data_IF_544445149118
#
_entry.id   IF_544445149118
#
_cell.length_a   1.000
_cell.length_b   1.000
_cell.length_c   1.000
_cell.angle_alpha   90.00
_cell.angle_beta   90.00
_cell.angle_gamma   90.00
#
_symmetry.space_group_name_H-M   'P 1'
#
loop_
_entity.id
_entity.type
_entity.pdbx_description
1 polymer ?
#
# COMPACT_ATOMS: atom_id res chain seq x y z
N UNK A 1 61.58 53.65 13.88
CA UNK A 1 60.34 53.55 15.25
C UNK A 1 59.13 53.47 14.17
N UNK A 2 58.81 54.08 13.50
CA UNK A 2 57.22 54.43 12.35
C UNK A 2 57.62 52.76 11.78
N UNK A 3 57.91 52.30 11.40
CA UNK A 3 57.99 51.38 10.24
C UNK A 3 57.15 49.97 11.47
N UNK A 4 58.25 50.07 12.47
CA UNK A 4 57.77 49.18 13.85
C UNK A 4 56.51 49.20 14.02
N UNK A 5 55.75 50.06 14.30
CA UNK A 5 54.33 50.81 14.79
C UNK A 5 53.45 50.27 13.31
N UNK A 6 54.04 50.56 12.37
CA UNK A 6 53.05 49.63 10.65
C UNK A 6 52.76 48.24 10.93
N UNK A 7 54.38 47.86 11.15
CA UNK A 7 54.09 46.38 11.04
C UNK A 7 53.05 45.53 12.04
N UNK A 8 53.18 46.15 13.46
CA UNK A 8 52.78 46.05 14.55
C UNK A 8 51.16 45.85 14.60
N UNK A 9 50.53 47.31 14.07
CA UNK A 9 49.36 47.28 13.87
C UNK A 9 48.87 46.26 12.59
N UNK A 10 49.45 46.33 12.03
CA UNK A 10 49.33 45.13 10.53
C UNK A 10 49.08 43.65 11.08
N UNK A 11 49.90 43.51 11.72
CA UNK A 11 50.28 42.19 12.32
C UNK A 11 48.41 41.84 13.75
N UNK A 12 48.55 43.12 14.09
CA UNK A 12 47.29 42.97 15.34
C UNK A 12 45.76 43.27 14.05
N UNK A 13 46.29 43.84 13.37
CA UNK A 13 44.70 43.33 12.29
C UNK A 13 44.44 42.18 12.06
N UNK A 14 45.36 41.65 10.95
CA UNK A 14 45.48 39.84 10.79
C UNK A 14 45.26 39.31 11.85
N UNK A 15 45.74 39.19 13.03
CA UNK A 15 45.30 38.37 14.09
C UNK A 15 44.02 38.58 15.02
N UNK A 16 43.30 39.69 14.56
CA UNK A 16 41.77 40.10 14.85
C UNK A 16 40.63 39.65 14.00
N UNK A 17 41.19 39.47 12.41
CA UNK A 17 40.72 39.03 11.35
C UNK A 17 40.75 37.64 11.59
N UNK A 18 41.88 37.24 11.97
CA UNK A 18 42.11 35.40 11.96
C UNK A 18 41.07 34.67 13.30
N UNK A 19 41.17 35.51 14.57
CA UNK A 19 40.46 35.67 15.84
C UNK A 19 38.76 35.17 15.05
N UNK A 20 38.33 36.28 14.11
CA UNK A 20 37.16 36.52 13.73
C UNK A 20 36.54 35.44 13.25
N UNK A 21 37.08 35.34 11.89
CA UNK A 21 37.03 33.85 11.06
C UNK A 21 36.85 32.72 11.57
N UNK A 22 37.88 32.09 12.89
CA UNK A 22 37.50 31.37 13.80
C UNK A 22 36.62 31.23 14.48
N UNK A 23 35.41 32.09 14.48
CA UNK A 23 34.57 32.58 15.67
C UNK A 23 33.69 32.43 14.63
N UNK A 24 33.30 33.02 13.26
CA UNK A 24 32.27 32.64 12.47
C UNK A 24 32.67 30.99 12.01
N UNK A 25 33.28 30.10 11.65
CA UNK A 25 33.77 28.83 11.71
C UNK A 25 33.16 27.79 12.42
N UNK A 26 33.22 28.27 13.92
CA UNK A 26 32.55 27.61 15.00
C UNK A 26 31.30 27.82 14.69
N UNK A 27 30.74 29.17 14.73
CA UNK A 27 29.29 29.01 14.77
C UNK A 27 28.50 28.10 13.69
N UNK A 28 29.56 28.47 12.42
CA UNK A 28 28.57 27.60 11.39
C UNK A 28 28.73 26.10 11.73
N UNK A 29 30.09 25.57 12.05
CA UNK A 29 29.88 23.98 12.32
C UNK A 29 29.05 23.72 13.36
N UNK A 30 28.68 24.84 14.37
CA UNK A 30 27.55 23.98 15.70
C UNK A 30 26.88 24.03 14.97
N UNK A 31 25.70 25.54 14.56
CA UNK A 31 24.81 25.44 13.77
C UNK A 31 24.45 24.51 12.55
N UNK A 32 25.57 23.82 11.92
CA UNK A 32 25.25 22.30 10.54
C UNK A 32 25.24 21.10 11.70
N UNK A 33 25.81 21.42 12.33
CA UNK A 33 25.86 19.55 13.82
C UNK A 33 24.26 20.22 14.22
N UNK A 34 23.79 20.78 14.60
CA UNK A 34 22.45 21.16 14.97
C UNK A 34 21.12 20.50 14.35
N UNK A 35 21.26 21.01 13.36
CA UNK A 35 20.60 20.71 12.20
C UNK A 35 20.56 19.62 11.86
N UNK A 36 22.13 19.08 11.23
CA UNK A 36 21.88 17.77 11.00
C UNK A 36 21.60 16.42 12.24
N UNK A 37 21.84 16.89 13.60
CA UNK A 37 21.11 16.08 14.83
C UNK A 37 19.69 16.10 14.44
N UNK A 38 19.07 17.10 14.38
CA UNK A 38 17.25 17.19 14.26
C UNK A 38 17.03 16.78 12.90
N UNK A 39 17.73 16.47 11.76
CA UNK A 39 17.27 15.77 10.22
C UNK A 39 17.09 14.46 10.49
N UNK A 40 17.86 13.67 11.26
CA UNK A 40 18.50 12.30 11.40
C UNK A 40 17.25 12.03 12.39
N UNK A 41 17.23 13.17 13.35
CA UNK A 41 15.90 12.17 14.52
C UNK A 41 14.74 12.90 14.09
N UNK A 42 14.52 13.30 13.09
CA UNK A 42 12.92 13.42 12.35
C UNK A 42 12.70 12.41 11.58
N UNK A 43 14.16 11.87 10.84
CA UNK A 43 14.72 10.44 9.48
C UNK A 43 13.99 8.97 10.35
N UNK A 44 14.39 9.26 11.65
CA UNK A 44 14.23 8.27 12.31
C UNK A 44 12.47 7.54 12.87
N UNK A 45 12.15 8.88 13.20
CA UNK A 45 10.83 9.01 13.88
C UNK A 45 10.12 8.21 12.64
N UNK A 46 10.28 8.99 10.77
CA UNK A 46 9.60 8.90 9.84
C UNK A 46 9.32 7.45 9.68
N UNK A 47 11.06 6.70 9.88
CA UNK A 47 11.20 5.46 9.58
C UNK A 47 10.67 4.42 10.80
N UNK A 48 10.47 5.22 11.84
CA UNK A 48 9.73 3.89 13.21
C UNK A 48 8.31 3.81 12.81
N UNK A 49 7.74 5.16 12.11
CA UNK A 49 6.41 5.50 12.29
C UNK A 49 5.71 4.61 11.07
N UNK A 50 6.65 4.62 9.81
CA UNK A 50 6.36 3.74 8.78
C UNK A 50 6.24 2.14 9.04
N UNK A 51 7.22 1.76 9.62
CA UNK A 51 7.56 0.17 10.48
C UNK A 51 6.44 -0.02 11.21
N UNK A 52 5.64 0.70 12.19
CA UNK A 52 4.66 0.42 12.89
C UNK A 52 3.55 0.30 11.62
N UNK A 53 3.08 1.09 11.06
CA UNK A 53 2.01 1.19 10.29
C UNK A 53 2.47 -0.13 9.09
N UNK A 54 3.14 -0.41 8.79
CA UNK A 54 3.28 -1.80 8.23
C UNK A 54 3.00 -2.98 8.74
N UNK A 55 3.42 -2.94 10.59
CA UNK A 55 3.42 -3.98 11.06
C UNK A 55 1.99 -4.07 11.36
N UNK A 56 1.14 -2.52 11.38
CA UNK A 56 -0.28 -3.15 12.05
C UNK A 56 -1.22 -3.57 11.05
N UNK A 57 -0.75 -3.11 9.10
CA UNK A 57 -1.67 -3.20 8.25
C UNK A 57 -1.02 -5.17 7.89
N UNK A 58 -0.42 -5.44 8.16
CA UNK A 58 0.05 -6.92 8.15
C UNK A 58 -0.67 -7.55 9.29
N UNK A 59 -0.88 -6.86 10.37
CA UNK A 59 -1.63 -7.82 11.54
C UNK A 59 -3.32 -7.99 11.37
N UNK A 60 -3.57 -6.60 10.53
CA UNK A 60 -4.85 -6.81 10.48
C UNK A 60 -5.16 -7.65 9.15
N UNK A 61 -4.62 -7.88 7.87
CA UNK A 61 -4.75 -8.94 6.61
C UNK A 61 -4.64 -10.25 7.59
N UNK A 62 -4.23 -10.26 8.13
CA UNK A 62 -3.71 -11.86 9.05
C UNK A 62 -4.71 -12.03 9.79
N UNK A 63 -5.62 -11.06 10.50
CA UNK A 63 -6.80 -10.92 11.15
C UNK A 63 -7.93 -10.92 9.91
N UNK A 64 -8.09 -10.62 8.79
CA UNK A 64 -9.49 -10.75 7.92
C UNK A 64 -9.65 -9.19 8.72
N UNK A 65 -9.42 -8.13 8.73
CA UNK A 65 -9.85 -6.69 9.66
C UNK A 65 -9.84 -6.01 8.35
N UNK A 66 -11.27 -5.24 8.09
CA UNK A 66 -11.66 -4.00 7.25
C UNK A 66 -10.42 -3.04 6.98
N UNK A 67 -10.25 -2.95 5.73
CA UNK A 67 -9.35 -2.09 5.48
C UNK A 67 -9.16 -0.73 4.90
N UNK A 68 -9.14 0.42 5.51
CA UNK A 68 -9.64 1.98 4.59
C UNK A 68 -9.11 1.90 3.44
N UNK A 69 -9.15 3.50 2.92
CA UNK A 69 -9.02 3.90 1.43
C UNK A 69 -7.41 3.49 2.08
N UNK A 70 -6.79 4.54 2.53
CA UNK A 70 -5.57 4.86 2.74
C UNK A 70 -4.40 3.47 2.80
N UNK A 71 -4.91 2.51 3.24
CA UNK A 71 -4.31 1.15 3.65
C UNK A 71 -4.30 0.55 2.22
N UNK A 72 -5.33 0.63 1.73
CA UNK A 72 -5.67 0.08 -0.24
C UNK A 72 -4.65 0.61 -0.71
N UNK A 73 -4.80 1.81 -1.00
CA UNK A 73 -3.82 2.14 -1.73
C UNK A 73 -2.47 2.58 -1.60
N UNK A 74 -2.18 2.20 0.06
CA UNK A 74 -0.59 1.84 0.11
C UNK A 74 -0.13 0.00 -0.59
N UNK A 75 -1.33 -0.61 0.12
CA UNK A 75 -0.76 -2.27 -1.04
C UNK A 75 -1.15 -1.88 -2.25
N UNK A 76 -2.16 -0.92 -2.94
CA UNK A 76 -2.45 -1.08 -4.59
C UNK A 76 -3.11 -0.19 -4.55
N UNK A 77 -2.07 0.59 -4.86
CA UNK A 77 -2.30 2.12 -5.42
C UNK A 77 -2.73 2.15 -6.87
N UNK A 78 -2.81 1.14 -8.00
CA UNK A 78 -3.43 1.19 -9.25
C UNK A 78 -4.90 0.76 -8.89
N UNK A 79 -5.08 0.23 -8.02
CA UNK A 79 -6.73 0.22 -7.87
C UNK A 79 -7.45 1.40 -7.56
N UNK A 80 -6.61 2.66 -6.92
CA UNK A 80 -7.18 3.91 -7.26
C UNK A 80 -7.25 4.52 -8.46
N UNK A 81 -7.02 3.95 -9.95
CA UNK A 81 -7.37 4.73 -11.17
C UNK A 81 -8.27 4.71 -11.44
N UNK A 82 -9.06 5.85 -11.73
CA UNK A 82 -10.25 6.69 -11.72
C UNK A 82 -10.19 6.40 -13.40
N UNK A 83 -9.60 6.97 -14.29
CA UNK A 83 -9.49 6.51 -16.06
C UNK A 83 -8.14 6.50 -16.48
N UNK A 84 -8.30 6.31 -17.84
CA UNK A 84 -7.44 6.09 -18.93
C UNK A 84 -7.08 7.05 -19.76
N UNK A 85 -6.52 7.72 -19.94
CA UNK A 85 -6.35 8.34 -21.41
C UNK A 85 -5.92 8.13 -21.99
N UNK A 86 -6.75 8.72 -23.73
CA UNK A 86 -6.29 8.15 -24.82
C UNK A 86 -4.62 7.74 -25.22
N UNK A 87 -3.95 8.41 -25.02
CA UNK A 87 -2.50 8.95 -24.65
C UNK A 87 -2.16 7.96 -24.09
N UNK A 88 -2.31 7.50 -22.91
CA UNK A 88 -1.98 6.03 -22.15
C UNK A 88 -2.35 4.83 -22.79
N UNK A 89 -3.41 4.75 -23.28
CA UNK A 89 -4.06 3.37 -24.08
C UNK A 89 -3.00 3.25 -25.31
N UNK A 90 -2.61 4.41 -25.92
CA UNK A 90 -2.15 4.08 -27.19
C UNK A 90 -0.45 3.92 -26.81
N UNK A 91 0.39 4.49 -25.32
CA UNK A 91 1.35 4.39 -24.98
C UNK A 91 2.02 3.04 -25.01
N UNK A 92 0.40 2.26 -24.15
CA UNK A 92 0.31 0.37 -23.87
C UNK A 92 0.51 -0.13 -24.72
N UNK A 93 -0.05 0.28 -26.21
CA UNK A 93 -0.13 -0.77 -27.21
C UNK A 93 -1.82 -0.91 -27.00
N UNK A 94 -2.49 -1.07 -26.38
CA UNK A 94 -3.78 -1.10 -25.98
C UNK A 94 -4.88 -1.10 -27.45
N UNK A 95 -5.70 -1.86 -28.11
CA UNK A 95 -7.02 -1.05 -28.93
C UNK A 95 -7.49 -0.15 -29.11
N UNK A 96 -7.85 0.79 -29.71
CA UNK A 96 -9.08 1.60 -29.78
C UNK A 96 -10.44 1.51 -28.98
N UNK A 97 -10.49 -0.16 -29.20
CA UNK A 97 -11.85 -0.70 -28.12
C UNK A 97 -11.35 -1.04 -26.75
N UNK A 98 -10.04 -0.92 -26.26
CA UNK A 98 -9.79 -1.11 -25.08
C UNK A 98 -11.21 -0.21 -23.81
N UNK A 99 -11.88 -0.88 -22.76
CA UNK A 99 -12.52 0.08 -22.39
C UNK A 99 -11.78 -0.44 -20.66
N UNK A 100 -11.60 1.08 -20.40
CA UNK A 100 -11.06 0.86 -18.77
C UNK A 100 -12.46 0.49 -17.64
N UNK A 101 -12.09 -0.33 -16.83
CA UNK A 101 -12.93 -0.87 -15.71
C UNK A 101 -12.31 -0.19 -14.13
N UNK A 102 -12.48 0.86 -14.02
CA UNK A 102 -12.49 1.24 -12.59
C UNK A 102 -12.20 0.86 -11.52
N UNK A 103 -11.19 0.04 -10.86
CA UNK A 103 -11.38 -0.89 -9.64
C UNK A 103 -11.80 -0.20 -8.61
N UNK A 104 -11.39 0.98 -8.63
CA UNK A 104 -12.20 1.61 -7.05
C UNK A 104 -13.89 1.99 -7.02
N UNK A 105 -14.51 2.06 -8.36
CA UNK A 105 -16.00 1.55 -8.47
C UNK A 105 -16.23 0.68 -7.82
N UNK A 106 -15.96 -0.37 -8.40
CA UNK A 106 -16.23 -1.86 -7.97
C UNK A 106 -16.08 -2.03 -6.82
N UNK A 107 -14.92 -1.42 -5.62
CA UNK A 107 -14.85 -1.22 -4.44
C UNK A 107 -16.22 -1.09 -2.86
N UNK A 108 -16.40 0.25 -4.08
CA UNK A 108 -17.17 1.33 -3.33
C UNK A 108 -18.54 0.59 -3.85
N UNK A 109 -18.85 -0.12 -5.33
CA UNK A 109 -19.97 -0.67 -5.25
C UNK A 109 -20.27 -1.85 -4.28
N UNK A 110 -19.33 -2.89 -4.34
CA UNK A 110 -19.49 -4.32 -3.22
C UNK A 110 -19.53 -3.37 -1.78
N UNK A 111 -19.10 -2.05 -1.37
CA UNK A 111 -18.85 -1.70 -0.02
C UNK A 111 -20.37 -1.33 0.33
N UNK A 112 -20.91 -0.53 -0.85
CA UNK A 112 -22.53 -0.66 -0.49
C UNK A 112 -23.45 -1.47 -0.17
N UNK A 113 -23.23 -2.87 -0.37
CA UNK A 113 -23.57 -4.22 -0.30
C UNK A 113 -23.44 -4.82 1.13
N UNK A 114 -22.61 -4.03 1.66
CA UNK A 114 -21.46 -4.77 3.25
C UNK A 114 -20.91 -5.34 2.78
N UNK A 115 -20.09 -5.18 1.73
CA UNK A 115 -19.03 -6.25 1.58
C UNK A 115 -17.54 -5.63 1.92
N UNK A 116 -16.44 -5.48 2.87
CA UNK A 116 -15.27 -5.01 3.43
C UNK A 116 -14.61 -5.67 2.35
N UNK A 117 -13.54 -4.68 2.02
CA UNK A 117 -11.87 -5.29 1.80
C UNK A 117 -11.63 -5.78 3.16
N UNK A 118 -10.71 -6.86 3.21
CA UNK A 118 -9.56 -7.27 3.95
C UNK A 118 -8.15 -7.72 3.56
N UNK A 119 -8.19 -7.60 2.15
CA UNK A 119 -6.58 -7.96 1.54
C UNK A 119 -7.07 -6.82 0.05
N UNK A 120 -5.32 -6.31 -0.12
CA UNK A 120 -5.54 -5.80 -1.31
C UNK A 120 -3.89 -6.16 -1.53
N UNK A 121 -3.71 -6.46 -2.91
CA UNK A 121 -2.28 -6.70 -3.82
C UNK A 121 -2.18 -6.59 -5.05
N UNK A 122 -0.93 -6.10 -5.47
CA UNK A 122 -0.35 -5.70 -7.06
C UNK A 122 0.47 -6.18 -7.32
N UNK A 123 0.99 -6.86 -8.71
CA UNK A 123 2.45 -7.46 -8.75
C UNK A 123 2.87 -6.42 -9.24
N UNK A 124 4.49 -6.83 -9.06
CA UNK A 124 5.44 -5.86 -9.62
C UNK A 124 5.26 -5.77 -11.08
N UNK A 125 5.65 -4.45 -11.44
CA UNK A 125 5.91 -3.92 -12.91
C UNK A 125 6.64 -5.07 -13.58
N UNK A 126 7.18 -5.77 -14.61
CA UNK A 126 8.13 -6.25 -15.12
C UNK A 126 8.53 -4.76 -16.24
N UNK A 127 7.61 -4.03 -16.62
CA UNK A 127 8.36 -2.79 -17.16
C UNK A 127 7.85 -1.12 -17.06
N UNK A 128 9.19 -0.52 -17.21
CA UNK A 128 9.03 0.55 -16.65
C UNK A 128 7.01 1.49 -17.51
N UNK A 129 7.22 1.14 -18.70
CA UNK A 129 6.16 1.53 -19.38
C UNK A 129 4.57 1.05 -18.81
N UNK A 130 4.71 -0.17 -18.06
CA UNK A 130 3.23 -0.90 -16.83
C UNK A 130 3.38 -0.25 -15.80
N UNK A 131 4.44 0.30 -15.24
CA UNK A 131 3.94 1.03 -13.98
C UNK A 131 2.78 1.58 -13.87
N UNK A 132 1.94 1.28 -12.79
CA UNK A 132 0.56 2.12 -12.17
C UNK A 132 -0.32 1.49 -13.16
N UNK A 133 -0.22 0.19 -13.42
CA UNK A 133 -1.63 -0.17 -14.65
C UNK A 133 -1.40 -1.67 -14.59
N UNK A 134 -0.54 -2.16 -13.97
CA UNK A 134 -0.09 -3.96 -13.28
C UNK A 134 -1.11 -4.69 -12.62
N UNK A 135 -1.71 -5.81 -12.60
CA UNK A 135 -2.45 -6.72 -12.78
C UNK A 135 -2.43 -6.62 -10.86
N UNK A 136 -3.72 -6.54 -10.59
CA UNK A 136 -3.97 -6.08 -8.80
C UNK A 136 -5.12 -7.23 -8.66
N UNK A 137 -5.17 -7.58 -7.15
CA UNK A 137 -6.39 -8.70 -6.84
C UNK A 137 -6.76 -7.55 -5.44
N UNK A 138 -8.27 -7.43 -5.05
CA UNK A 138 -8.57 -6.73 -3.54
C UNK A 138 -9.68 -8.56 -3.33
N UNK A 139 -9.68 -8.44 -1.98
CA UNK A 139 -10.40 -9.54 -1.01
C UNK A 139 -11.07 -9.09 -0.52
N UNK A 140 -12.63 -9.35 -0.81
CA UNK A 140 -13.94 -9.08 0.00
C UNK A 140 -14.16 -10.02 1.18
N UNK A 141 -14.85 -9.93 2.05
CA UNK A 141 -15.43 -10.64 2.99
C UNK A 141 -17.06 -9.81 3.73
N UNK A 142 -17.59 -10.33 3.65
CA UNK A 142 -19.06 -9.56 3.86
C UNK A 142 -19.30 -10.16 5.64
N UNK A 143 -19.50 -9.48 6.68
CA UNK A 143 -19.82 -9.55 7.80
C UNK A 143 -20.52 -10.57 8.29
N UNK A 144 -21.24 -10.57 7.74
CA UNK A 144 -22.71 -11.67 8.21
C UNK A 144 -21.92 -12.77 7.76
N UNK A 145 -21.33 -13.57 6.70
CA UNK A 145 -20.79 -14.56 6.67
C UNK A 145 -19.71 -15.25 7.57
N UNK A 146 -18.81 -14.22 8.31
CA UNK A 146 -18.15 -14.73 9.45
C UNK A 146 -18.71 -15.25 10.14
N UNK A 147 -19.23 -16.56 10.23
CA UNK A 147 -19.90 -17.59 10.95
C UNK A 147 -19.30 -17.83 11.81
N UNK A 148 -19.12 -17.59 13.34
CA UNK A 148 -17.83 -18.70 14.56
C UNK A 148 -18.33 -19.85 14.15
N UNK A 149 -17.62 -20.92 14.32
CA UNK A 149 -18.11 -22.37 14.56
C UNK A 149 -18.49 -22.66 15.57
N UNK A 150 -19.56 -22.83 16.44
CA UNK A 150 -20.03 -23.68 17.85
C UNK A 150 -19.95 -24.93 18.06
N UNK A 151 -18.83 -25.39 18.41
CA UNK A 151 -18.68 -27.03 19.22
C UNK A 151 -18.66 -27.13 20.38
N UNK A 152 -19.73 -28.43 21.16
CA UNK A 152 -20.03 -28.90 21.71
C UNK A 152 -19.01 -29.96 21.83
N UNK A 153 -17.38 -30.25 22.73
CA UNK A 153 -16.94 -31.03 23.06
C UNK A 153 -16.87 -31.72 24.44
N UNK A 154 -16.79 -32.59 24.39
CA UNK A 154 -17.37 -33.47 25.88
C UNK A 154 -15.67 -33.61 26.26
N UNK A 155 -15.79 -33.12 27.76
CA UNK A 155 -14.33 -32.78 28.61
C UNK A 155 -14.28 -33.97 29.51
N UNK A 156 -15.55 -34.25 29.85
CA UNK A 156 -15.21 -35.82 31.15
C UNK A 156 -17.11 -35.92 31.09
N UNK A 157 -17.57 -37.01 31.78
CA UNK A 157 -18.49 -38.00 31.71
C UNK A 157 -19.67 -37.26 31.90
N UNK A 158 -20.51 -36.76 30.78
CA UNK A 158 -21.38 -35.97 30.75
C UNK A 158 -21.14 -34.92 30.63
N UNK A 159 -20.00 -34.42 30.30
CA UNK A 159 -19.99 -32.37 31.11
C UNK A 159 -20.03 -32.10 29.68
N UNK A 160 -20.17 -31.24 29.04
CA UNK A 160 -20.16 -30.37 27.45
C UNK A 160 -19.60 -28.91 27.88
N UNK A 161 -18.37 -28.77 27.15
CA UNK A 161 -17.70 -27.18 26.93
C UNK A 161 -17.95 -26.98 25.18
N UNK A 162 -18.58 -25.54 25.58
CA UNK A 162 -18.86 -24.79 24.25
C UNK A 162 -17.81 -24.10 24.03
N UNK A 163 -16.82 -24.85 23.30
CA UNK A 163 -16.35 -23.83 22.12
C UNK A 163 -16.41 -23.42 20.64
N UNK A 164 -16.07 -21.98 21.27
CA UNK A 164 -16.32 -21.27 19.83
C UNK A 164 -14.90 -21.51 19.02
N UNK A 165 -15.08 -22.09 17.81
CA UNK A 165 -14.06 -21.97 17.03
C UNK A 165 -14.37 -21.25 15.60
N UNK A 166 -13.06 -20.25 15.71
CA UNK A 166 -13.05 -19.24 14.74
C UNK A 166 -12.63 -19.99 13.35
N UNK A 167 -13.48 -19.75 12.47
CA UNK A 167 -13.35 -20.59 11.24
C UNK A 167 -11.99 -19.93 10.55
N UNK A 168 -11.03 -20.69 9.96
CA UNK A 168 -9.66 -20.15 9.30
C UNK A 168 -10.16 -19.95 8.05
N UNK A 169 -11.18 -20.15 7.03
CA UNK A 169 -12.06 -20.22 5.63
C UNK A 169 -12.88 -19.57 6.29
N UNK A 170 -13.27 -18.48 5.18
CA UNK A 170 -14.44 -17.37 5.14
C UNK A 170 -15.10 -17.39 3.87
N UNK A 171 -16.62 -17.54 3.20
CA UNK A 171 -16.31 -16.64 2.07
C UNK A 171 -16.10 -15.64 1.49
N UNK A 172 -15.31 -15.48 0.35
CA UNK A 172 -14.73 -14.23 0.00
C UNK A 172 -15.15 -14.12 -1.68
N UNK A 173 -15.10 -12.78 -2.15
CA UNK A 173 -15.15 -12.40 -3.35
C UNK A 173 -13.69 -12.17 -3.82
N UNK A 174 -12.90 -12.68 -5.22
CA UNK A 174 -11.72 -12.06 -5.87
C UNK A 174 -12.26 -11.81 -6.32
N UNK A 175 -11.98 -9.80 -6.34
CA UNK A 175 -11.62 -9.52 -7.66
C UNK A 175 -10.61 -9.42 -8.41
N UNK A 176 -9.88 -9.73 -9.42
CA UNK A 176 -8.65 -9.67 -10.61
C UNK A 176 -8.90 -8.66 -11.53
N UNK A 177 -7.92 -7.39 -11.34
CA UNK A 177 -7.86 -6.76 -12.72
C UNK A 177 -6.45 -6.28 -13.29
N UNK A 178 -6.38 -6.01 -14.57
CA UNK A 178 -5.31 -4.66 -14.95
C UNK A 178 -5.58 -3.87 -16.41
N UNK A 179 -4.68 -2.91 -15.49
CA UNK A 179 -5.01 -1.50 -17.05
C UNK A 179 -3.79 -1.66 -17.61
N UNK A 180 -3.35 -2.60 -17.72
CA UNK A 180 -2.35 -3.24 -19.22
C UNK A 180 -2.89 -4.24 -20.23
N UNK A 181 -3.96 -4.77 -20.18
CA UNK A 181 -4.50 -5.42 -21.18
C UNK A 181 -3.95 -6.87 -20.60
N UNK A 182 -3.40 -6.74 -19.81
CA UNK A 182 -2.78 -8.56 -19.70
C UNK A 182 -3.50 -9.05 -18.92
N UNK A 183 -4.86 -8.23 -18.35
CA UNK A 183 -5.54 -9.27 -17.57
C UNK A 183 -7.26 -8.85 -18.13
N UNK A 184 -8.17 -10.00 -17.98
CA UNK A 184 -9.55 -9.92 -18.13
C UNK A 184 -9.83 -8.89 -16.89
N UNK A 185 -10.77 -8.17 -16.52
CA UNK A 185 -12.05 -8.27 -15.28
C UNK A 185 -12.54 -9.28 -14.32
N UNK A 186 -12.09 -10.14 -13.33
CA UNK A 186 -13.03 -10.76 -13.06
C UNK A 186 -13.42 -10.92 -11.33
N UNK A 187 -14.73 -11.00 -11.18
CA UNK A 187 -14.97 -11.45 -9.90
C UNK A 187 -15.80 -12.95 -9.56
N UNK A 188 -14.91 -13.42 -8.60
CA UNK A 188 -14.98 -14.67 -8.02
C UNK A 188 -15.41 -14.92 -6.83
N UNK A 189 -16.54 -15.82 -6.81
CA UNK A 189 -16.91 -16.10 -5.42
C UNK A 189 -16.46 -17.21 -4.94
N UNK A 190 -15.82 -17.40 -3.73
CA UNK A 190 -15.59 -18.62 -3.03
C UNK A 190 -15.00 -18.93 -2.10
N UNK A 191 -14.21 -19.98 -1.44
CA UNK A 191 -13.12 -19.96 -0.92
C UNK A 191 -11.81 -19.97 -1.42
N UNK A 192 -11.38 -18.92 -1.21
CA UNK A 192 -9.51 -18.86 -1.31
C UNK A 192 -8.33 -18.64 -0.15
N UNK A 193 -7.43 -19.07 -0.65
CA UNK A 193 -6.40 -19.61 -0.17
C UNK A 193 -5.36 -18.74 -0.95
N UNK A 194 -4.65 -17.63 -0.21
CA UNK A 194 -3.31 -16.55 -1.10
C UNK A 194 -2.10 -17.82 -0.81
N UNK A 195 -1.14 -18.39 -1.51
CA UNK A 195 0.14 -18.77 -1.86
C UNK A 195 0.96 -18.34 -1.70
N UNK A 196 1.21 -16.92 -3.10
CA UNK A 196 2.21 -16.42 -2.41
C UNK A 196 2.19 -14.97 -2.64
N UNK A 197 3.05 -13.94 -2.26
CA UNK A 197 2.63 -12.61 -2.96
C UNK A 197 2.49 -11.81 -4.51
N UNK A 198 2.55 -12.32 -5.40
CA UNK A 198 3.18 -12.42 -6.73
C UNK A 198 1.37 -12.81 -6.89
N UNK A 199 0.35 -13.13 -6.32
CA UNK A 199 -0.85 -12.92 -6.38
C UNK A 199 -1.19 -14.61 -7.27
N UNK A 200 -0.55 -15.55 -6.75
CA UNK A 200 -1.33 -17.33 -7.11
C UNK A 200 -1.97 -17.44 -5.88
N UNK A 201 -3.69 -17.99 -6.13
CA UNK A 201 -4.62 -18.07 -5.24
C UNK A 201 -5.02 -19.52 -5.17
N UNK A 202 -4.92 -20.07 -4.76
CA UNK A 202 -5.91 -21.86 -4.76
C UNK A 202 -7.17 -21.35 -4.22
N UNK A 203 -8.43 -22.56 -4.56
CA UNK A 203 -9.40 -21.74 -4.85
C UNK A 203 -10.02 -23.41 -4.52
N UNK A 204 -10.75 -23.47 -3.20
CA UNK A 204 -11.15 -24.54 -2.28
C UNK A 204 -12.30 -25.00 -2.18
N UNK A 205 -13.02 -23.81 -2.64
CA UNK A 205 -14.37 -23.99 -3.13
C UNK A 205 -14.77 -22.72 -3.90
N UNK A 206 -15.88 -22.98 -5.07
CA UNK A 206 -16.13 -22.61 -6.54
C UNK A 206 -17.37 -21.92 -6.07
N UNK A 207 -17.96 -20.59 -5.87
CA UNK A 207 -19.45 -20.24 -5.60
C UNK A 207 -19.85 -20.13 -7.17
N UNK A 208 -18.62 -19.38 -7.90
CA UNK A 208 -18.96 -19.16 -9.29
C UNK A 208 -17.94 -18.03 -9.74
N UNK A 209 -18.43 -17.36 -11.26
CA UNK A 209 -17.36 -16.31 -11.17
C UNK A 209 -17.87 -15.21 -12.60
N UNK A 210 -17.73 -14.29 -12.44
CA UNK A 210 -17.71 -13.61 -13.58
C UNK A 210 -16.75 -12.66 -14.43
N UNK A 211 -16.68 -12.88 -15.61
CA UNK A 211 -15.55 -12.47 -16.33
C UNK A 211 -15.94 -11.26 -17.33
N UNK A 212 -15.20 -9.96 -17.27
CA UNK A 212 -15.46 -10.03 -18.43
C UNK A 212 -14.19 -9.00 -19.27
N UNK A 213 -14.17 -9.01 -20.36
CA UNK A 213 -12.99 -8.62 -21.39
C UNK A 213 -12.88 -7.04 -21.58
N UNK A 214 -11.85 -6.48 -21.60
CA UNK A 214 -11.72 -4.96 -21.48
C UNK A 214 -11.97 -4.61 -22.73
N UNK A 215 -13.01 -4.23 -23.68
CA UNK A 215 -13.44 -4.56 -24.88
C UNK A 215 -14.93 -4.11 -25.02
N UNK A 216 -15.23 -2.73 -25.45
CA UNK A 216 -16.42 -2.52 -25.99
C UNK A 216 -17.60 -2.52 -25.19
N UNK A 217 -17.24 -2.58 -23.66
CA UNK A 217 -18.19 -2.07 -22.86
C UNK A 217 -17.94 -0.36 -22.28
N UNK A 218 -19.54 -0.28 -21.99
CA UNK A 218 -19.46 1.11 -21.08
C UNK A 218 -19.87 0.78 -20.02
N UNK A 219 -18.93 1.25 -18.96
CA UNK A 219 -19.11 0.49 -17.80
C UNK A 219 -20.56 1.30 -17.12
N UNK A 220 -20.68 1.92 -17.60
CA UNK A 220 -22.32 2.70 -17.07
C UNK A 220 -23.39 1.88 -17.34
N UNK A 221 -23.45 0.76 -18.42
CA UNK A 221 -23.94 -0.60 -19.11
C UNK A 221 -24.05 -1.46 -17.98
N UNK A 222 -23.80 -1.90 -16.99
CA UNK A 222 -23.42 -2.83 -16.07
C UNK A 222 -24.27 -2.22 -14.45
#
# INVERSE_FOLDING_TARGET
>A
MEESIIILKKSIKTLGEAKYLSYIERNINQKIKTMTEELNNEFDTQVRAQKHFEETLAEKIANHEPLNDDEIKHLCPVAFKRRMMPSEIAKLGLSKHYSFVPTIKVINDLRALGYEVVNATQVKARKKSTNGYQKHMITFEHPDYKVDQVKEVEIADGVTETQVHKPTEYPQILLTNSHDGGNAFTLSAGIFRLVCSNGLVIKSEDYGSSRLVHKGYSFDAV
#
